data_IF_546637616761
#
_entry.id   IF_546637616761
#
_cell.length_a   1.000
_cell.length_b   1.000
_cell.length_c   1.000
_cell.angle_alpha   90.00
_cell.angle_beta   90.00
_cell.angle_gamma   90.00
#
_symmetry.space_group_name_H-M   'P 1'
#
loop_
_entity.id
_entity.type
_entity.pdbx_description
1 polymer ?
#
# COMPACT_ATOMS: atom_id res chain seq x y z
N UNK A 1 -21.20 -19.16 6.26
CA UNK A 1 -20.21 -19.40 7.19
C UNK A 1 -20.65 -18.92 8.23
N UNK A 2 -20.15 -19.05 9.78
CA UNK A 2 -20.67 -18.21 10.43
C UNK A 2 -19.09 -18.47 11.24
N UNK A 3 -18.73 -16.65 11.71
CA UNK A 3 -17.57 -16.62 12.41
C UNK A 3 -17.88 -15.85 13.92
N UNK A 4 -17.03 -15.96 14.94
CA UNK A 4 -16.95 -15.04 15.86
C UNK A 4 -15.96 -14.21 15.46
N UNK A 5 -14.72 -13.95 15.04
CA UNK A 5 -14.05 -13.00 14.64
C UNK A 5 -14.24 -12.80 13.06
N UNK A 6 -14.54 -11.83 12.07
CA UNK A 6 -13.85 -11.30 10.95
C UNK A 6 -13.21 -10.07 10.84
N UNK A 7 -11.73 -10.60 9.91
CA UNK A 7 -10.80 -9.36 9.83
C UNK A 7 -11.00 -8.99 8.14
N UNK A 8 -11.18 -7.68 7.92
CA UNK A 8 -11.39 -6.85 7.00
C UNK A 8 -10.03 -6.96 6.52
N UNK A 9 -9.48 -7.61 5.45
CA UNK A 9 -8.27 -7.82 4.45
C UNK A 9 -8.68 -7.46 3.02
N UNK A 10 -9.26 -6.76 2.73
CA UNK A 10 -10.03 -6.59 1.09
C UNK A 10 -9.09 -5.93 0.07
N UNK A 11 -8.18 -5.09 0.89
CA UNK A 11 -6.97 -4.42 -0.04
C UNK A 11 -8.05 -2.97 -0.57
N UNK A 12 -7.84 -2.34 -2.01
CA UNK A 12 -8.95 -1.78 -2.04
C UNK A 12 -10.35 -1.49 -2.27
N UNK A 13 -10.88 -2.55 -1.59
CA UNK A 13 -12.51 -2.84 -1.46
C UNK A 13 -12.87 -2.73 0.56
N UNK A 14 -11.20 -2.74 1.15
CA UNK A 14 -12.02 -2.12 2.60
C UNK A 14 -12.68 -1.26 2.98
N UNK A 15 -12.90 -0.08 2.22
CA UNK A 15 -13.56 0.58 2.65
C UNK A 15 -15.26 0.37 2.61
N UNK A 16 -15.01 -0.54 1.32
CA UNK A 16 -16.61 -0.80 1.38
C UNK A 16 -16.95 -2.02 2.06
N UNK A 17 -16.57 -3.11 2.35
CA UNK A 17 -16.73 -3.78 2.94
C UNK A 17 -16.55 -3.23 4.89
N UNK A 18 -15.43 -2.35 4.72
CA UNK A 18 -16.04 -1.92 6.28
C UNK A 18 -17.52 -0.88 6.54
N UNK A 19 -18.03 -0.48 5.54
CA UNK A 19 -19.09 0.17 5.49
C UNK A 19 -20.55 -0.65 5.33
N UNK A 20 -20.51 -1.99 4.77
CA UNK A 20 -21.52 -3.44 4.94
C UNK A 20 -20.96 -3.70 6.38
N UNK A 21 -20.22 -4.31 7.06
CA UNK A 21 -20.15 -4.38 8.18
C UNK A 21 -20.73 -3.45 9.51
N UNK A 22 -20.66 -2.44 9.33
CA UNK A 22 -21.52 -0.97 10.09
C UNK A 22 -22.67 -0.65 9.92
N UNK A 23 -23.41 -1.45 8.54
CA UNK A 23 -24.67 -1.25 8.04
C UNK A 23 -25.38 -2.29 9.06
N UNK A 24 -26.46 -1.58 9.93
CA UNK A 24 -27.16 -2.13 11.14
C UNK A 24 -26.67 -2.65 12.39
N UNK A 25 -25.69 -2.24 12.04
CA UNK A 25 -24.64 -3.27 13.31
C UNK A 25 -25.29 -2.26 14.84
N UNK A 26 -25.44 -1.27 14.92
CA UNK A 26 -26.57 -0.81 15.97
C UNK A 26 -24.97 -0.41 16.50
N UNK A 27 -24.33 0.17 15.79
CA UNK A 27 -22.67 0.65 16.50
C UNK A 27 -22.13 1.28 15.18
N UNK A 28 -21.88 2.94 15.84
CA UNK A 28 -21.20 3.91 14.35
C UNK A 28 -20.03 3.35 14.19
N UNK A 29 -19.15 3.27 12.99
CA UNK A 29 -17.86 3.79 12.52
C UNK A 29 -17.21 4.69 13.27
N UNK A 30 -16.16 4.50 14.40
CA UNK A 30 -15.43 5.65 15.08
C UNK A 30 -13.92 5.94 14.37
N UNK A 31 -14.10 5.41 13.23
CA UNK A 31 -11.89 5.59 12.74
C UNK A 31 -12.31 6.94 12.46
N UNK A 32 -10.84 7.85 12.53
CA UNK A 32 -10.25 9.14 12.35
C UNK A 32 -9.78 8.87 10.89
N UNK A 33 -9.52 7.97 10.54
CA UNK A 33 -8.94 8.15 9.36
C UNK A 33 -9.47 6.97 8.39
N UNK A 34 -9.94 7.12 6.77
CA UNK A 34 -10.49 6.34 5.66
C UNK A 34 -9.43 5.98 4.99
N UNK A 35 -9.40 5.05 4.12
CA UNK A 35 -8.51 4.66 3.06
C UNK A 35 -9.63 4.74 1.54
N UNK A 36 -8.76 4.70 0.76
CA UNK A 36 -9.40 5.14 -1.05
C UNK A 36 -8.60 4.48 -1.85
N UNK A 37 -9.12 3.77 -3.06
CA UNK A 37 -8.55 3.10 -3.75
C UNK A 37 -7.99 4.42 -4.65
N UNK A 38 -6.30 4.16 -4.68
CA UNK A 38 -5.55 5.19 -5.43
C UNK A 38 -4.81 4.06 -6.37
N UNK A 39 -5.21 4.71 -8.30
CA UNK A 39 -4.32 4.20 -9.23
C UNK A 39 -3.01 4.63 -9.53
N UNK A 40 -2.49 3.22 -9.43
CA UNK A 40 -1.16 3.84 -9.70
C UNK A 40 -0.68 2.72 -11.27
N UNK A 41 0.52 3.30 -11.73
CA UNK A 41 1.03 2.56 -13.43
C UNK A 41 2.37 1.87 -13.07
N UNK A 42 2.48 1.05 -13.50
CA UNK A 42 4.27 0.84 -13.91
C UNK A 42 4.64 0.53 -15.47
N UNK A 43 5.64 1.23 -16.11
CA UNK A 43 5.74 1.11 -17.27
C UNK A 43 6.78 -0.20 -17.17
N UNK A 44 7.02 -0.99 -18.88
CA UNK A 44 7.31 -1.83 -19.45
C UNK A 44 8.30 -0.82 -20.18
N UNK A 45 9.69 -1.03 -20.19
CA UNK A 45 10.52 -0.64 -21.39
C UNK A 45 11.28 -1.86 -21.73
N UNK A 46 11.56 -1.60 -23.41
CA UNK A 46 12.65 -2.70 -23.55
C UNK A 46 14.28 -2.32 -22.81
N UNK A 47 14.70 -3.60 -21.84
CA UNK A 47 16.45 -3.11 -21.28
C UNK A 47 17.35 -2.41 -22.41
N UNK A 48 18.28 -1.58 -22.63
CA UNK A 48 18.96 -1.20 -23.00
C UNK A 48 19.96 -2.31 -24.03
N UNK A 49 20.18 -2.06 -25.13
CA UNK A 49 21.10 -3.32 -25.86
C UNK A 49 22.09 -3.98 -24.84
N UNK A 50 22.69 -4.84 -25.19
CA UNK A 50 23.66 -5.65 -24.10
C UNK A 50 23.83 -5.60 -22.58
N UNK A 51 22.49 -4.63 -21.89
CA UNK A 51 22.70 -3.97 -21.03
C UNK A 51 22.80 -5.23 -19.42
N UNK A 52 22.20 -6.33 -19.92
CA UNK A 52 21.69 -8.25 -19.30
C UNK A 52 21.19 -7.35 -17.70
N UNK A 53 20.32 -6.37 -17.73
CA UNK A 53 19.57 -5.69 -16.40
C UNK A 53 19.93 -6.53 -15.28
N UNK A 54 19.12 -7.63 -15.40
CA UNK A 54 18.90 -8.84 -14.70
C UNK A 54 20.06 -9.14 -13.99
N UNK A 55 21.22 -8.92 -14.43
CA UNK A 55 22.79 -9.28 -14.07
C UNK A 55 23.23 -8.06 -12.98
N UNK A 56 23.26 -7.07 -14.02
CA UNK A 56 23.47 -5.77 -13.72
C UNK A 56 22.97 -4.44 -12.67
N UNK A 57 21.75 -4.27 -12.57
CA UNK A 57 20.78 -3.50 -12.15
C UNK A 57 20.38 -4.23 -10.99
N UNK A 58 20.58 -3.66 -9.70
CA UNK A 58 19.78 -3.76 -8.44
C UNK A 58 18.49 -2.98 -8.50
N UNK A 59 17.76 -2.70 -7.64
CA UNK A 59 16.37 -2.33 -7.71
C UNK A 59 16.92 -0.97 -7.57
N UNK A 60 16.61 -0.01 -7.59
CA UNK A 60 17.11 1.68 -7.76
C UNK A 60 16.14 2.39 -7.47
N UNK A 61 15.54 3.07 -6.36
CA UNK A 61 14.83 4.53 -6.17
C UNK A 61 15.44 5.34 -6.38
N UNK A 62 15.30 6.80 -7.35
CA UNK A 62 15.59 7.74 -7.75
C UNK A 62 14.45 9.39 -7.33
N UNK A 63 14.86 9.36 -6.15
CA UNK A 63 14.50 10.29 -5.45
C UNK A 63 14.47 11.85 -6.35
N UNK A 64 15.25 12.49 -7.10
CA UNK A 64 15.84 13.21 -7.86
C UNK A 64 14.28 13.06 -9.56
N UNK A 65 14.53 11.91 -9.83
CA UNK A 65 13.58 11.65 -10.53
C UNK A 65 12.34 11.09 -10.39
N UNK A 66 12.08 10.92 -9.39
CA UNK A 66 10.78 10.45 -8.91
C UNK A 66 10.14 8.94 -9.14
N UNK A 67 11.43 8.29 -9.67
CA UNK A 67 11.38 7.23 -9.93
C UNK A 67 11.49 5.63 -9.39
N UNK A 68 10.92 4.46 -9.01
CA UNK A 68 12.26 3.60 -9.02
C UNK A 68 11.93 2.29 -10.04
N UNK A 69 13.08 1.51 -10.59
CA UNK A 69 13.75 0.97 -11.57
C UNK A 69 14.32 -0.32 -11.14
N UNK A 70 13.61 -1.59 -11.51
CA UNK A 70 14.46 -2.42 -11.88
C UNK A 70 14.01 -3.67 -12.69
N UNK A 71 14.95 -4.91 -12.98
CA UNK A 71 14.85 -5.75 -13.68
C UNK A 71 13.41 -6.44 -13.81
N UNK A 72 12.91 -6.95 -15.26
CA UNK A 72 11.60 -7.58 -15.30
C UNK A 72 11.92 -8.56 -16.60
N UNK A 73 11.18 -9.56 -16.23
CA UNK A 73 11.58 -10.96 -17.00
C UNK A 73 10.99 -10.22 -18.35
N UNK A 74 12.08 -10.92 -19.15
CA UNK A 74 11.86 -10.92 -20.68
C UNK A 74 12.84 -10.19 -21.21
N UNK A 75 13.75 -9.47 -20.56
CA UNK A 75 14.78 -8.31 -21.11
C UNK A 75 14.07 -6.82 -20.79
N UNK A 76 13.16 -6.49 -19.91
CA UNK A 76 12.64 -5.24 -20.24
C UNK A 76 13.10 -4.72 -18.70
N UNK A 77 12.47 -3.35 -18.26
CA UNK A 77 13.12 -2.66 -17.36
C UNK A 77 11.35 -2.35 -16.85
N UNK A 78 11.27 -2.83 -15.22
CA UNK A 78 9.83 -1.87 -14.85
C UNK A 78 10.14 -0.66 -14.31
N UNK A 79 9.55 0.22 -14.66
CA UNK A 79 10.07 1.15 -13.88
C UNK A 79 8.63 1.93 -13.86
N UNK A 80 8.82 1.86 -12.21
CA UNK A 80 7.50 2.62 -11.33
C UNK A 80 7.37 4.06 -10.49
N UNK A 81 6.52 4.62 -10.23
CA UNK A 81 6.36 6.25 -9.69
C UNK A 81 6.53 5.52 -8.07
N UNK A 82 7.53 6.79 -7.58
CA UNK A 82 7.48 6.74 -6.10
C UNK A 82 6.66 8.21 -5.49
N UNK A 83 5.68 8.43 -6.13
CA UNK A 83 4.72 9.75 -6.19
C UNK A 83 5.46 10.84 -5.60
N UNK A 84 6.08 11.35 -6.78
CA UNK A 84 6.98 12.83 -6.61
C UNK A 84 5.79 14.01 -5.99
N UNK A 85 5.79 14.67 -5.66
CA UNK A 85 5.03 15.93 -5.64
C UNK A 85 4.52 16.74 -7.04
N UNK A 86 5.62 16.69 -7.74
CA UNK A 86 4.60 16.98 -8.84
C UNK A 86 3.52 16.17 -9.81
N UNK A 87 3.63 15.00 -9.38
CA UNK A 87 2.62 14.03 -9.85
C UNK A 87 1.57 14.39 -9.16
N UNK A 88 0.23 13.72 -9.96
CA UNK A 88 -0.86 14.06 -9.52
C UNK A 88 -1.36 12.44 -9.15
N UNK A 89 -1.97 12.60 -7.95
CA UNK A 89 -2.87 10.97 -6.97
C UNK A 89 -4.02 10.67 -7.98
N UNK A 90 -4.04 10.04 -8.07
CA UNK A 90 -5.06 9.44 -8.84
C UNK A 90 -6.30 8.50 -8.25
N UNK A 91 -7.14 9.30 -6.71
CA UNK A 91 -8.06 8.41 -6.03
C UNK A 91 -9.30 8.48 -6.87
N UNK A 92 -9.78 7.09 -6.37
CA UNK A 92 -11.20 7.09 -7.07
C UNK A 92 -12.57 6.49 -6.14
N UNK A 93 -13.37 6.64 -6.42
CA UNK A 93 -14.70 6.47 -5.86
C UNK A 93 -14.83 5.22 -5.15
N UNK A 94 -14.07 4.33 -6.03
CA UNK A 94 -14.47 2.82 -5.81
C UNK A 94 -13.33 1.92 -6.66
N UNK A 95 -13.23 0.65 -6.02
CA UNK A 95 -12.51 0.18 -7.09
C UNK A 95 -12.88 -0.03 -8.70
N UNK A 96 -14.31 -0.37 -8.75
CA UNK A 96 -15.21 -0.50 -9.90
C UNK A 96 -15.08 0.48 -10.84
N UNK A 97 -14.26 1.38 -10.56
CA UNK A 97 -14.28 2.90 -11.24
C UNK A 97 -12.71 3.10 -12.21
N UNK A 98 -12.08 1.59 -11.61
CA UNK A 98 -10.41 1.51 -12.49
C UNK A 98 -10.79 1.11 -13.84
N UNK A 99 -9.73 1.60 -14.40
CA UNK A 99 -9.59 1.15 -16.14
C UNK A 99 -8.40 0.74 -16.03
N UNK A 100 -8.26 -0.51 -16.38
CA UNK A 100 -7.22 -1.29 -16.87
C UNK A 100 -6.21 -0.72 -17.63
N UNK A 101 -6.21 0.21 -18.51
CA UNK A 101 -5.65 0.73 -19.63
C UNK A 101 -4.64 1.81 -19.16
N UNK A 102 -2.89 1.80 -19.45
CA UNK A 102 -2.35 3.12 -19.28
C UNK A 102 -2.77 4.23 -19.67
N UNK A 103 -2.37 5.67 -18.85
CA UNK A 103 -2.71 6.88 -18.91
C UNK A 103 -1.48 7.56 -19.79
N UNK A 104 -1.51 8.54 -19.75
CA UNK A 104 -0.21 9.79 -20.46
C UNK A 104 1.05 9.29 -19.30
N UNK A 105 1.07 8.87 -17.90
CA UNK A 105 1.57 8.34 -16.80
C UNK A 105 2.80 8.15 -16.98
N UNK A 106 2.54 6.87 -18.03
CA UNK A 106 3.68 5.92 -18.64
C UNK A 106 4.30 6.12 -19.21
N UNK A 107 4.22 7.31 -20.19
CA UNK A 107 5.24 8.37 -20.85
C UNK A 107 6.53 8.89 -20.02
N UNK A 108 5.73 9.82 -18.70
CA UNK A 108 6.33 10.39 -17.69
C UNK A 108 7.43 9.97 -17.31
N UNK A 109 7.23 8.31 -16.74
CA UNK A 109 7.99 7.27 -16.04
C UNK A 109 9.03 6.75 -17.01
N UNK A 110 8.59 6.53 -18.31
CA UNK A 110 9.45 6.59 -19.49
C UNK A 110 10.91 7.33 -19.83
N UNK A 111 10.32 9.07 -19.70
CA UNK A 111 11.44 9.81 -19.57
C UNK A 111 12.04 10.11 -18.64
N UNK A 112 11.28 10.00 -17.56
CA UNK A 112 11.84 10.13 -16.26
C UNK A 112 13.42 9.11 -16.26
N UNK A 113 13.04 7.56 -16.27
CA UNK A 113 14.10 6.40 -16.46
C UNK A 113 15.33 6.69 -17.85
N UNK A 114 14.87 7.56 -18.52
CA UNK A 114 16.17 8.11 -19.94
C UNK A 114 16.63 8.49 -19.28
N UNK A 115 16.30 9.40 -18.60
CA UNK A 115 17.41 10.71 -18.21
C UNK A 115 18.60 9.75 -17.36
N UNK A 116 18.33 8.73 -17.04
CA UNK A 116 19.49 7.72 -16.07
C UNK A 116 20.18 6.90 -16.89
N UNK A 117 19.21 6.61 -17.59
CA UNK A 117 19.93 5.23 -18.87
C UNK A 117 20.29 6.13 -20.20
N UNK A 118 21.09 6.70 -20.59
CA UNK A 118 21.14 7.24 -21.85
C UNK A 118 21.02 6.42 -23.39
N UNK A 119 20.98 5.09 -22.89
CA UNK A 119 20.46 4.15 -24.36
C UNK A 119 19.39 3.60 -23.97
N UNK A 120 18.78 3.59 -22.94
CA UNK A 120 17.17 3.68 -23.02
C UNK A 120 16.52 3.80 -24.39
N UNK A 121 15.85 2.53 -24.96
CA UNK A 121 14.63 3.00 -26.18
C UNK A 121 13.57 3.80 -25.22
N UNK A 122 13.17 4.82 -25.89
CA UNK A 122 11.36 5.13 -25.05
C UNK A 122 10.87 4.72 -26.32
N UNK A 123 9.90 3.65 -26.42
CA UNK A 123 8.92 3.22 -27.48
C UNK A 123 7.45 4.26 -27.42
N UNK A 124 7.21 4.15 -29.17
CA UNK A 124 6.09 5.34 -29.19
C UNK A 124 4.67 4.61 -28.97
N UNK A 125 4.72 3.11 -28.41
CA UNK A 125 3.55 2.82 -27.59
C UNK A 125 3.59 2.28 -26.42
N UNK A 126 2.82 2.24 -25.36
CA UNK A 126 2.84 1.99 -23.27
C UNK A 126 2.96 0.65 -23.76
N UNK A 127 3.45 -0.17 -22.61
CA UNK A 127 3.41 -0.99 -22.43
C UNK A 127 3.93 -1.34 -20.36
N UNK A 128 2.87 -1.96 -19.97
CA UNK A 128 2.47 -1.82 -18.27
C UNK A 128 1.95 -2.21 -17.69
N UNK A 129 1.13 -2.02 -16.40
CA UNK A 129 0.54 -2.69 -15.79
C UNK A 129 -0.54 -1.15 -14.60
N UNK A 130 -1.78 -0.98 -15.28
CA UNK A 130 -2.08 -0.22 -14.00
C UNK A 130 -2.85 -1.02 -12.49
N UNK A 131 -2.66 -0.53 -11.68
CA UNK A 131 -3.87 -1.51 -10.38
C UNK A 131 -3.44 0.06 -9.29
N UNK A 132 -4.64 -0.84 -8.10
CA UNK A 132 -5.07 -0.07 -7.03
C UNK A 132 -3.98 -0.68 -5.61
N UNK A 133 -3.72 0.92 -4.97
CA UNK A 133 -3.71 0.48 -3.72
C UNK A 133 -4.93 1.43 -2.82
N UNK A 134 -4.66 0.35 -1.79
CA UNK A 134 -5.57 0.86 -0.64
C UNK A 134 -5.00 2.32 0.22
N UNK A 135 -5.33 3.33 -0.12
CA UNK A 135 -4.24 4.70 0.78
C UNK A 135 -5.26 4.94 2.07
N UNK A 136 -4.81 5.75 2.54
CA UNK A 136 -4.96 6.34 3.97
C UNK A 136 -4.20 7.79 3.49
N UNK A 137 -4.66 9.02 4.07
CA UNK A 137 -4.09 10.45 3.77
C UNK A 137 -2.80 10.74 4.11
N UNK A 138 -2.40 9.67 5.34
CA UNK A 138 -1.25 9.72 5.97
C UNK A 138 -0.26 8.27 5.45
N UNK A 139 -0.63 7.44 4.37
CA UNK A 139 0.41 6.49 3.86
C UNK A 139 0.54 5.46 5.05
N UNK A 140 0.15 5.41 6.49
CA UNK A 140 0.16 4.73 7.21
C UNK A 140 -0.97 3.17 7.40
N UNK A 141 -0.92 1.89 7.33
CA UNK A 141 -1.92 1.28 7.70
C UNK A 141 -2.66 1.44 8.63
N UNK A 142 -4.08 1.01 8.90
CA UNK A 142 -4.89 0.27 10.15
C UNK A 142 -5.19 -0.63 10.34
N UNK A 143 -4.25 -1.20 11.12
CA UNK A 143 -4.08 -2.40 11.20
C UNK A 143 -4.71 -2.30 12.89
N UNK A 144 -6.05 -2.52 13.03
CA UNK A 144 -7.01 -2.07 14.80
C UNK A 144 -8.32 -3.12 14.69
N UNK A 145 -8.84 -3.27 15.90
CA UNK A 145 -9.89 -3.30 16.38
C UNK A 145 -10.65 -2.56 15.90
N UNK A 146 -12.16 -2.76 16.04
CA UNK A 146 -13.10 -1.19 15.68
C UNK A 146 -14.55 -1.06 16.30
N UNK A 147 -14.66 -0.51 16.34
CA UNK A 147 -16.01 -0.13 17.36
C UNK A 147 -16.97 -1.43 17.50
N UNK A 148 -17.06 -2.21 16.14
CA UNK A 148 -18.01 -3.75 16.44
C UNK A 148 -17.34 -4.41 16.99
N UNK A 149 -17.86 -5.33 17.87
CA UNK A 149 -16.95 -6.66 18.72
C UNK A 149 -16.81 -7.64 17.15
N UNK A 150 -15.86 -8.57 17.65
CA UNK A 150 -15.38 -9.13 16.50
C UNK A 150 -14.93 -8.85 15.36
N UNK A 151 -15.32 -7.37 14.88
CA UNK A 151 -14.52 -7.09 13.39
C UNK A 151 -13.40 -6.16 13.61
N UNK A 152 -11.64 -6.91 12.83
CA UNK A 152 -10.90 -6.07 12.74
C UNK A 152 -10.40 -5.76 11.62
N UNK A 153 -9.84 -5.08 11.35
CA UNK A 153 -9.52 -3.93 9.91
C UNK A 153 -8.04 -4.22 9.83
N UNK A 154 -7.50 -4.65 8.82
CA UNK A 154 -6.28 -4.66 8.63
C UNK A 154 -5.99 -4.54 6.52
N UNK A 155 -6.69 -2.53 6.97
CA UNK A 155 -6.50 -1.76 5.56
C UNK A 155 -5.69 -0.80 5.34
N UNK A 156 -5.38 0.36 4.24
CA UNK A 156 -5.19 1.05 4.20
C UNK A 156 -3.38 0.82 4.00
N UNK A 157 -3.15 -0.33 3.15
CA UNK A 157 -1.83 -0.53 3.15
C UNK A 157 -0.86 0.14 2.48
N UNK A 158 -1.30 1.59 1.51
CA UNK A 158 -0.83 2.64 1.13
C UNK A 158 0.76 2.14 0.24
N UNK A 159 0.48 1.09 -0.62
CA UNK A 159 1.32 0.92 -1.79
C UNK A 159 2.53 -0.06 -1.24
N UNK A 160 3.08 -0.19 0.08
CA UNK A 160 4.30 -0.75 0.35
C UNK A 160 4.63 -1.57 1.60
N UNK A 161 3.41 -2.42 1.49
CA UNK A 161 3.14 -3.50 2.81
C UNK A 161 3.12 -5.03 2.62
N UNK A 162 3.23 -4.76 1.09
CA UNK A 162 3.91 -6.19 0.44
C UNK A 162 4.93 -7.08 1.46
N UNK A 163 5.96 -6.43 1.36
CA UNK A 163 6.98 -6.67 2.21
C UNK A 163 7.13 -6.74 3.73
N UNK A 164 6.06 -6.48 4.13
CA UNK A 164 5.50 -6.20 5.77
C UNK A 164 4.79 -7.40 6.56
N UNK A 165 3.72 -8.01 5.06
CA UNK A 165 3.00 -8.83 5.36
C UNK A 165 2.69 -10.22 6.40
N UNK A 166 4.36 -11.00 6.56
CA UNK A 166 4.38 -11.79 7.24
C UNK A 166 4.07 -10.77 9.16
N UNK A 167 4.78 -9.71 9.25
CA UNK A 167 4.83 -9.10 10.55
C UNK A 167 3.14 -8.74 10.37
N UNK A 168 2.55 -8.72 9.70
CA UNK A 168 1.08 -7.98 9.70
C UNK A 168 0.33 -8.97 9.89
N UNK A 169 0.52 -10.28 9.44
CA UNK A 169 -0.28 -11.25 10.18
C UNK A 169 0.02 -11.51 11.39
N UNK A 170 1.16 -11.36 12.02
CA UNK A 170 1.29 -11.76 13.74
C UNK A 170 0.87 -10.50 14.04
N UNK A 171 0.98 -9.25 13.57
CA UNK A 171 0.43 -8.34 14.50
C UNK A 171 -1.50 -8.44 14.32
N UNK A 172 -1.83 -8.78 13.68
CA UNK A 172 -3.43 -9.72 13.40
C UNK A 172 -3.65 -10.51 14.65
N UNK A 173 -2.89 -11.38 14.09
CA UNK A 173 -2.70 -12.74 15.42
C UNK A 173 -2.89 -12.16 16.78
N UNK A 174 -1.91 -11.36 17.13
CA UNK A 174 -2.25 -11.15 18.46
C UNK A 174 -2.82 -9.98 19.13
N UNK A 175 -3.49 -8.89 18.21
CA UNK A 175 -4.56 -7.97 18.43
C UNK A 175 -5.60 -8.98 18.65
N UNK A 176 -6.28 -9.77 17.99
CA UNK A 176 -7.41 -10.19 18.37
C UNK A 176 -6.90 -11.31 19.35
N UNK A 177 -6.15 -12.01 19.85
CA UNK A 177 -6.07 -12.71 21.00
C UNK A 177 -6.32 -11.65 22.12
N UNK A 178 -5.84 -10.43 22.23
CA UNK A 178 -5.08 -9.59 23.65
C UNK A 178 -7.27 -9.08 23.58
N UNK A 179 -7.41 -8.28 22.23
CA UNK A 179 -8.60 -8.08 22.48
C UNK A 179 -9.78 -9.19 22.84
N UNK A 180 -9.59 -10.07 22.18
CA UNK A 180 -10.99 -11.41 22.64
C UNK A 180 -10.50 -12.09 23.85
N UNK A 181 -9.57 -11.41 24.82
CA UNK A 181 -9.00 -11.91 25.80
C UNK A 181 -9.47 -11.04 26.99
N UNK A 182 -10.31 -9.73 26.45
CA UNK A 182 -10.87 -8.67 27.50
C UNK A 182 -9.52 -7.64 27.34
N UNK A 183 -8.45 -7.20 26.65
CA UNK A 183 -7.27 -6.53 26.56
C UNK A 183 -8.67 -4.88 25.81
N UNK A 184 -8.24 -3.56 26.61
CA UNK A 184 -8.58 -2.43 26.12
C UNK A 184 -7.33 -1.72 25.04
N UNK A 185 -7.32 -2.53 24.12
CA UNK A 185 -6.50 -2.06 22.88
C UNK A 185 -6.58 -0.17 22.63
N UNK A 186 -8.02 -0.03 22.89
CA UNK A 186 -7.83 2.11 22.49
C UNK A 186 -7.57 2.88 23.85
N UNK A 187 -7.12 2.09 24.77
CA UNK A 187 -6.68 2.57 26.17
C UNK A 187 -4.93 2.37 26.30
N UNK A 188 -4.65 1.13 26.45
CA UNK A 188 -3.24 0.48 26.45
C UNK A 188 -3.19 -0.62 25.09
N UNK A 189 -2.29 0.40 24.10
CA UNK A 189 -1.90 -0.11 22.97
C UNK A 189 -1.22 -1.51 23.35
N UNK A 190 -1.74 -2.69 22.27
CA UNK A 190 -1.40 -4.21 22.39
C UNK A 190 0.29 -3.77 21.69
N UNK A 191 1.58 -4.12 22.29
CA UNK A 191 2.70 -4.41 21.97
C UNK A 191 3.13 -5.80 21.29
N UNK A 192 3.71 -5.68 20.39
CA UNK A 192 4.15 -6.61 19.67
C UNK A 192 5.57 -6.81 19.68
N UNK A 193 6.19 -7.86 20.26
CA UNK A 193 7.88 -8.05 20.77
C UNK A 193 8.60 -8.82 19.48
N UNK A 194 9.48 -8.26 18.68
CA UNK A 194 10.39 -8.32 17.63
C UNK A 194 11.48 -9.04 18.13
N UNK A 195 11.70 -10.39 17.88
CA UNK A 195 12.42 -11.42 18.47
C UNK A 195 13.72 -11.05 17.46
N UNK A 196 13.88 -10.94 16.37
CA UNK A 196 14.92 -10.77 15.70
C UNK A 196 16.06 -9.62 15.63
N UNK A 197 15.34 -8.36 16.16
CA UNK A 197 15.60 -7.17 16.49
C UNK A 197 15.58 -6.69 17.34
N UNK A 198 15.56 -7.76 18.53
CA UNK A 198 15.09 -7.17 20.08
C UNK A 198 14.65 -6.16 20.75
N UNK A 199 13.12 -5.54 20.43
CA UNK A 199 12.78 -4.51 20.33
C UNK A 199 11.41 -4.92 20.23
N UNK A 200 10.71 -3.43 21.09
CA UNK A 200 8.86 -4.27 20.62
C UNK A 200 8.22 -2.96 19.82
N UNK A 201 7.22 -3.11 19.18
CA UNK A 201 6.53 -2.26 18.32
C UNK A 201 5.20 -1.88 19.61
N UNK A 202 4.66 -0.77 19.42
CA UNK A 202 2.97 -0.35 19.42
C UNK A 202 2.54 -1.03 18.61
N UNK A 203 1.03 -1.14 18.97
CA UNK A 203 0.24 -2.24 17.50
C UNK A 203 -0.79 -0.46 17.64
N UNK A 204 -0.74 0.59 18.57
CA UNK A 204 -1.40 1.84 18.75
C UNK A 204 -1.03 2.79 17.27
N UNK A 205 -0.04 2.45 17.03
CA UNK A 205 0.75 3.74 15.89
C UNK A 205 0.05 3.33 14.89
N UNK A 206 -0.53 1.97 14.71
CA UNK A 206 -1.27 1.95 13.29
C UNK A 206 -3.54 1.77 13.64
N UNK A 207 -3.56 2.30 15.17
CA UNK A 207 -4.86 2.77 15.00
C UNK A 207 -5.78 3.47 14.45
N UNK A 208 -7.13 2.83 13.76
CA UNK A 208 -8.21 3.70 13.43
C UNK A 208 -8.57 4.70 14.58
N UNK A 209 -7.90 4.84 15.27
CA UNK A 209 -8.33 6.09 16.16
C UNK A 209 -6.98 7.48 16.15
N UNK A 210 -5.94 7.13 15.63
CA UNK A 210 -4.76 8.20 15.34
C UNK A 210 -4.84 9.54 14.84
N UNK A 211 -4.31 10.13 15.05
CA UNK A 211 -3.81 11.67 14.38
C UNK A 211 -3.35 11.05 12.67
N UNK A 212 -3.08 12.03 12.16
CA UNK A 212 -2.46 11.80 11.27
C UNK A 212 -0.65 12.02 11.43
N UNK A 213 -0.31 10.94 10.85
CA UNK A 213 1.24 11.09 10.73
C UNK A 213 1.84 11.86 10.14
N UNK A 214 3.26 12.23 10.52
CA UNK A 214 4.09 13.01 9.60
C UNK A 214 4.98 12.29 8.62
N UNK A 215 4.63 11.65 7.17
CA UNK A 215 5.43 10.67 6.12
C UNK A 215 5.31 11.31 5.47
N UNK A 216 6.20 10.83 4.51
CA UNK A 216 6.93 11.52 3.04
C UNK A 216 5.01 11.64 2.00
N UNK A 217 4.19 11.31 2.32
CA UNK A 217 3.19 11.41 2.15
C UNK A 217 3.19 9.98 0.51
N UNK A 218 4.03 9.03 0.19
CA UNK A 218 4.33 8.44 -0.56
C UNK A 218 4.89 6.73 -0.12
N UNK A 219 4.47 6.25 -1.64
CA UNK A 219 5.00 4.67 -1.00
C UNK A 219 6.47 4.64 -0.21
N UNK A 220 7.49 5.27 0.30
CA UNK A 220 8.44 5.36 1.00
C UNK A 220 8.23 5.47 2.20
N UNK A 221 7.10 6.08 2.78
CA UNK A 221 6.28 6.17 4.00
C UNK A 221 6.85 7.16 5.29
#
# INVERSE_FOLDING_TARGET
VNSAVVINVAGPHSAAVNAMAFSGAGVADDSKISSRPLRVEVAYLPEPPGSRLDETLPVVADLDTGVYMRPQRGGTLLVGSIEPECDQLHFLGSPEEMQDGLTEEWTNLAYRAALRLPTLQVPNSGAGLSALYDTTPDWVPIYDRTALSGFYSMRGTSGNQFKTAPVVGRMCAKLVESCENGHDHDKEPVMLELPHTKGSLSLGLFSRLRGSSSTSGTVLG
#
